data_IF_120736002373
#
_entry.id   IF_120736002373
#
_cell.length_a   1.000
_cell.length_b   1.000
_cell.length_c   1.000
_cell.angle_alpha   90.00
_cell.angle_beta   90.00
_cell.angle_gamma   90.00
#
_symmetry.space_group_name_H-M   'P 1'
#
loop_
_entity.id
_entity.type
_entity.pdbx_description
1 polymer ?
#
# COMPACT_ATOMS: atom_id res chain seq x y z
N UNK A 1 7.54 3.12 -25.22
CA UNK A 1 8.72 3.23 -24.82
C UNK A 1 9.78 3.06 -25.80
N UNK A 2 9.51 1.95 -26.46
CA UNK A 2 10.32 1.35 -27.49
C UNK A 2 11.02 2.36 -28.26
N UNK A 3 10.09 3.45 -29.18
CA UNK A 3 10.92 4.39 -29.55
C UNK A 3 11.33 5.56 -28.83
N UNK A 4 11.04 5.69 -27.42
CA UNK A 4 11.83 7.04 -26.86
C UNK A 4 13.57 6.82 -26.10
N UNK A 5 13.34 4.90 -26.32
CA UNK A 5 15.10 4.25 -25.90
C UNK A 5 15.52 4.34 -27.37
N UNK A 6 15.13 4.34 -28.19
CA UNK A 6 15.79 4.31 -29.80
C UNK A 6 16.37 5.60 -30.04
N UNK A 7 15.39 6.94 -30.29
CA UNK A 7 15.74 8.31 -30.15
C UNK A 7 15.62 8.78 -29.14
N UNK A 8 16.42 8.97 -27.91
CA UNK A 8 16.43 9.82 -26.46
C UNK A 8 16.78 11.33 -26.90
N UNK A 9 17.40 11.51 -28.31
CA UNK A 9 17.77 13.23 -27.77
C UNK A 9 17.25 13.75 -29.00
N UNK A 10 15.95 14.03 -28.79
CA UNK A 10 14.80 15.36 -29.44
C UNK A 10 14.19 15.70 -28.33
N UNK A 11 13.33 17.02 -28.75
CA UNK A 11 12.61 18.00 -28.24
C UNK A 11 11.19 16.90 -27.96
N UNK A 12 11.11 16.40 -28.98
CA UNK A 12 9.57 15.56 -29.78
C UNK A 12 10.22 14.35 -28.67
N UNK A 13 11.29 13.53 -28.46
CA UNK A 13 10.90 12.34 -27.19
C UNK A 13 10.89 13.09 -25.92
N UNK A 14 10.97 14.08 -25.45
CA UNK A 14 10.81 14.46 -24.15
C UNK A 14 9.85 14.77 -24.30
N UNK A 15 9.18 15.38 -25.08
CA UNK A 15 7.37 15.71 -25.11
C UNK A 15 6.56 14.86 -24.80
N UNK A 16 7.08 13.53 -25.68
CA UNK A 16 6.45 12.38 -24.93
C UNK A 16 6.82 11.80 -24.04
N UNK A 17 7.74 11.96 -23.32
CA UNK A 17 7.73 11.70 -22.28
C UNK A 17 7.02 12.15 -21.24
N UNK A 18 7.18 13.53 -21.24
CA UNK A 18 6.38 14.40 -20.41
C UNK A 18 4.71 13.90 -20.83
N UNK A 19 4.17 13.81 -21.76
CA UNK A 19 2.59 13.06 -22.19
C UNK A 19 2.81 11.43 -21.40
N UNK A 20 3.53 10.99 -21.29
CA UNK A 20 3.26 9.36 -20.98
C UNK A 20 3.39 9.57 -19.14
N UNK A 21 4.00 10.68 -18.81
CA UNK A 21 4.16 10.42 -17.27
C UNK A 21 3.03 11.46 -16.63
N UNK A 22 2.52 12.19 -17.50
CA UNK A 22 1.11 12.58 -16.93
C UNK A 22 -0.60 11.75 -16.96
N UNK A 23 -0.02 10.35 -17.67
CA UNK A 23 -0.99 8.93 -17.56
C UNK A 23 -0.93 8.97 -15.94
N UNK A 24 -2.18 8.74 -15.55
CA UNK A 24 -2.50 8.09 -14.07
C UNK A 24 -1.52 6.61 -13.84
N UNK A 25 -1.27 5.91 -14.59
CA UNK A 25 -0.01 4.96 -14.50
C UNK A 25 0.83 4.77 -15.54
N UNK A 26 2.00 5.20 -15.45
CA UNK A 26 3.37 4.97 -16.24
C UNK A 26 4.25 4.21 -15.53
N UNK A 27 4.80 3.36 -16.64
CA UNK A 27 6.12 2.72 -16.31
C UNK A 27 7.46 3.77 -15.61
N UNK A 28 7.16 4.00 -14.65
CA UNK A 28 8.46 4.57 -13.78
C UNK A 28 9.52 4.16 -13.52
N UNK A 29 10.58 2.85 -14.19
CA UNK A 29 11.52 2.47 -14.07
C UNK A 29 12.06 2.88 -16.01
N UNK A 30 11.01 2.71 -17.08
CA UNK A 30 11.12 2.93 -17.71
C UNK A 30 11.29 4.86 -18.54
N UNK A 31 10.33 5.41 -17.61
CA UNK A 31 10.45 7.02 -17.71
C UNK A 31 11.88 7.54 -17.08
N UNK A 32 12.45 6.76 -15.82
CA UNK A 32 13.55 7.08 -15.51
C UNK A 32 14.77 6.77 -16.33
N UNK A 33 15.04 6.07 -16.98
CA UNK A 33 15.76 4.97 -17.90
C UNK A 33 15.96 5.79 -19.23
N UNK A 34 14.58 6.22 -19.83
CA UNK A 34 14.52 7.00 -20.37
C UNK A 34 14.90 8.81 -20.53
N UNK A 35 14.61 8.97 -19.34
CA UNK A 35 15.42 10.76 -18.96
C UNK A 35 16.79 10.42 -18.72
N UNK A 36 17.25 9.62 -17.94
CA UNK A 36 19.20 9.03 -17.97
C UNK A 36 19.48 9.05 -19.57
N UNK A 37 18.96 8.72 -20.24
CA UNK A 37 19.29 8.31 -21.69
C UNK A 37 19.61 9.66 -22.39
N UNK A 38 18.78 10.91 -21.80
CA UNK A 38 18.72 12.01 -22.91
C UNK A 38 20.08 12.91 -22.22
N UNK A 39 21.13 13.26 -23.84
CA UNK A 39 21.74 14.31 -23.30
C UNK A 39 21.62 15.05 -22.45
N UNK A 40 22.82 16.04 -21.86
CA UNK A 40 22.59 17.06 -21.48
C UNK A 40 22.28 18.06 -21.77
N UNK A 41 22.26 18.10 -23.30
CA UNK A 41 22.20 19.14 -24.24
C UNK A 41 20.43 19.22 -24.06
N UNK A 42 20.06 18.34 -24.29
CA UNK A 42 18.57 18.14 -24.42
C UNK A 42 17.82 18.72 -23.31
N UNK A 43 18.43 18.04 -22.00
CA UNK A 43 18.18 18.30 -20.49
C UNK A 43 18.02 19.77 -20.51
N UNK A 44 19.06 20.16 -20.48
CA UNK A 44 19.18 21.48 -19.97
C UNK A 44 19.12 22.71 -20.65
N UNK A 45 18.58 22.43 -21.93
CA UNK A 45 17.69 23.81 -22.85
C UNK A 45 16.75 24.17 -22.11
N UNK A 46 17.05 25.69 -22.37
CA UNK A 46 16.22 26.91 -21.41
C UNK A 46 14.63 26.50 -21.67
N UNK A 47 14.38 25.97 -22.66
CA UNK A 47 12.75 25.12 -23.24
C UNK A 47 12.46 24.25 -22.75
N UNK A 48 13.35 23.19 -22.54
CA UNK A 48 13.21 22.14 -21.39
C UNK A 48 13.40 21.69 -20.26
N UNK A 49 13.49 22.98 -19.94
CA UNK A 49 14.07 22.98 -18.03
C UNK A 49 12.69 22.92 -17.52
N UNK A 50 11.60 23.08 -17.49
CA UNK A 50 10.21 23.17 -16.68
C UNK A 50 9.99 21.83 -17.42
N UNK A 51 10.18 21.29 -18.43
CA UNK A 51 9.57 19.53 -19.03
C UNK A 51 10.35 18.88 -18.00
N UNK A 52 11.65 18.71 -18.21
CA UNK A 52 12.34 18.61 -17.22
C UNK A 52 11.85 18.09 -16.14
N UNK A 53 11.82 18.92 -15.42
CA UNK A 53 11.64 19.28 -13.98
C UNK A 53 10.18 18.49 -13.80
N UNK A 54 9.08 18.45 -14.38
CA UNK A 54 7.53 18.07 -14.24
C UNK A 54 7.94 16.52 -14.20
N UNK A 55 8.58 16.32 -15.36
CA UNK A 55 9.17 14.60 -15.24
C UNK A 55 9.30 14.14 -14.34
N UNK A 56 11.14 14.27 -13.72
CA UNK A 56 11.47 14.69 -12.01
C UNK A 56 10.67 14.46 -11.34
N UNK A 57 10.11 15.40 -11.11
CA UNK A 57 8.77 15.39 -9.72
C UNK A 57 7.66 14.05 -10.08
N UNK A 58 6.70 14.08 -11.34
CA UNK A 58 6.33 13.08 -12.11
C UNK A 58 6.88 11.51 -11.60
N UNK A 59 7.89 11.01 -11.99
CA UNK A 59 8.99 9.87 -11.04
C UNK A 59 9.29 9.84 -9.73
N UNK A 60 9.38 11.16 -9.17
CA UNK A 60 9.86 11.06 -7.65
C UNK A 60 8.31 10.89 -7.23
N UNK A 61 7.20 11.47 -7.06
CA UNK A 61 5.88 10.90 -7.00
C UNK A 61 5.49 9.74 -6.84
N UNK A 62 5.61 9.14 -8.02
CA UNK A 62 5.67 7.59 -8.64
C UNK A 62 5.94 6.82 -7.68
N UNK A 63 7.76 7.40 -7.62
CA UNK A 63 8.30 6.16 -6.55
C UNK A 63 8.17 6.16 -5.22
N UNK A 64 7.01 7.46 -4.55
CA UNK A 64 6.82 7.37 -3.58
C UNK A 64 5.24 6.52 -3.36
N UNK A 65 4.59 6.35 -4.72
CA UNK A 65 3.78 5.66 -4.45
C UNK A 65 4.20 4.26 -5.15
N UNK A 66 5.03 3.15 -3.85
CA UNK A 66 5.24 2.22 -3.98
C UNK A 66 4.57 1.09 -4.74
N UNK A 67 5.25 0.79 -6.00
CA UNK A 67 4.47 -0.55 -6.07
C UNK A 67 3.88 -1.25 -5.35
N UNK A 68 2.54 -1.21 -5.04
CA UNK A 68 1.80 -2.33 -3.53
C UNK A 68 1.73 -3.53 -4.49
N UNK A 69 2.55 -4.35 -4.60
CA UNK A 69 2.39 -5.75 -4.94
C UNK A 69 3.78 -6.92 -4.36
N UNK A 70 3.22 -7.83 -4.71
CA UNK A 70 4.28 -9.39 -4.18
C UNK A 70 5.73 -8.93 -4.41
N UNK A 71 6.82 -8.96 -3.55
CA UNK A 71 7.98 -8.69 -3.56
C UNK A 71 8.61 -7.27 -3.56
N UNK A 72 7.34 -6.25 -3.35
CA UNK A 72 8.14 -5.03 -2.58
C UNK A 72 7.85 -4.76 -1.17
N UNK A 73 8.54 -3.94 -0.97
CA UNK A 73 8.62 -3.72 0.78
C UNK A 73 7.18 -2.95 0.56
N UNK A 74 6.26 -3.27 1.58
CA UNK A 74 5.08 -2.60 2.02
C UNK A 74 5.30 -1.21 2.79
N UNK A 75 4.47 -0.36 2.05
CA UNK A 75 4.99 1.23 2.69
C UNK A 75 4.71 1.11 4.55
N UNK A 76 5.65 1.84 5.14
CA UNK A 76 5.10 1.88 6.40
C UNK A 76 4.19 3.19 6.90
N UNK A 77 3.37 2.53 7.58
CA UNK A 77 2.57 4.19 8.28
C UNK A 77 2.30 4.24 9.65
N UNK A 78 1.55 5.22 9.79
CA UNK A 78 1.42 5.56 11.26
C UNK A 78 -0.46 5.89 11.45
N UNK A 79 -1.06 5.60 12.11
CA UNK A 79 -2.56 5.85 12.34
C UNK A 79 -2.83 5.92 14.16
N UNK A 80 -3.75 6.37 14.22
CA UNK A 80 -4.31 5.84 15.78
C UNK A 80 -5.19 5.15 15.98
N UNK A 81 -5.02 4.60 17.12
CA UNK A 81 -5.95 3.20 17.74
C UNK A 81 -7.38 3.89 18.23
N UNK A 82 -8.24 3.02 18.78
CA UNK A 82 -9.67 3.24 19.51
C UNK A 82 -9.23 4.88 20.32
N UNK A 83 -8.41 4.76 21.00
CA UNK A 83 -7.61 5.36 22.45
C UNK A 83 -6.99 6.48 21.77
N UNK A 84 -7.20 6.82 20.41
CA UNK A 84 -6.29 8.17 19.77
C UNK A 84 -4.66 7.76 19.95
N UNK A 85 -4.09 6.82 20.21
CA UNK A 85 -2.55 6.79 20.17
C UNK A 85 -2.20 6.31 19.43
N UNK A 86 -1.06 7.06 18.77
CA UNK A 86 -0.82 6.57 17.24
C UNK A 86 0.43 5.04 17.56
N UNK A 87 -0.34 3.99 16.49
CA UNK A 87 0.62 3.28 16.04
C UNK A 87 1.19 3.19 15.26
N UNK A 88 2.71 2.74 14.90
CA UNK A 88 3.39 2.80 13.59
C UNK A 88 3.44 1.18 13.48
N UNK A 89 3.15 0.69 11.97
CA UNK A 89 3.19 -0.75 11.72
C UNK A 89 4.72 -1.41 11.78
N UNK A 90 5.89 -0.69 11.29
CA UNK A 90 7.07 -1.08 11.30
C UNK A 90 7.84 -1.22 12.97
N UNK A 91 7.06 -0.91 13.88
CA UNK A 91 7.69 -0.53 15.38
C UNK A 91 6.76 -2.08 16.08
N UNK A 92 5.11 -2.70 15.44
CA UNK A 92 4.80 -3.86 16.17
C UNK A 92 4.49 -5.23 14.83
N UNK A 93 5.30 -5.08 14.11
CA UNK A 93 5.61 -6.27 12.99
C UNK A 93 6.29 -7.72 13.43
N UNK A 94 5.70 -9.06 13.51
CA UNK A 94 6.43 -9.94 14.04
C UNK A 94 6.85 -10.40 12.73
N UNK A 95 7.23 -12.11 13.23
CA UNK A 95 7.78 -12.99 11.55
C UNK A 95 7.20 -12.19 10.25
N UNK A 96 5.65 -12.53 10.57
CA UNK A 96 4.90 -12.68 9.48
C UNK A 96 3.80 -11.37 9.98
N UNK A 97 3.44 -10.19 9.58
CA UNK A 97 2.36 -9.46 9.52
C UNK A 97 1.09 -9.35 8.85
N UNK A 98 -0.16 -9.41 9.01
CA UNK A 98 -1.17 -9.05 8.52
C UNK A 98 -1.96 -7.92 7.93
N UNK A 99 -1.61 -6.81 7.62
CA UNK A 99 -2.26 -5.74 7.11
C UNK A 99 -3.86 -6.00 6.62
N UNK A 100 -4.70 -5.69 7.43
CA UNK A 100 -6.29 -5.97 6.96
C UNK A 100 -6.81 -4.61 6.78
N UNK A 101 -7.03 -4.16 5.74
CA UNK A 101 -8.24 -3.47 5.48
C UNK A 101 -9.89 -3.74 5.46
N UNK A 102 -10.49 -2.99 6.16
CA UNK A 102 -11.64 -3.86 6.95
C UNK A 102 -12.73 -2.61 6.94
N UNK A 103 -14.19 -2.42 7.68
CA UNK A 103 -15.06 -1.54 8.23
C UNK A 103 -15.88 -2.33 9.22
N UNK A 104 -16.55 -1.43 9.97
CA UNK A 104 -17.38 -1.90 10.98
C UNK A 104 -18.70 -2.20 9.84
N UNK A 105 -19.32 -1.44 8.98
CA UNK A 105 -19.95 -1.82 7.89
C UNK A 105 -20.11 -2.42 6.82
N UNK A 106 -18.77 -2.98 6.93
CA UNK A 106 -18.54 -3.98 5.50
C UNK A 106 -19.12 -5.51 5.99
N UNK A 107 -19.83 -6.20 5.47
CA UNK A 107 -20.26 -7.06 5.86
C UNK A 107 -19.65 -8.37 5.29
N UNK A 108 -18.38 -8.78 4.08
CA UNK A 108 -18.10 -9.43 3.67
C UNK A 108 -16.71 -9.35 4.49
N UNK A 109 -15.99 -8.09 5.42
CA UNK A 109 -14.99 -8.33 5.80
C UNK A 109 -15.42 -8.53 7.47
N UNK A 110 -16.76 -8.49 7.77
CA UNK A 110 -17.42 -9.41 9.24
C UNK A 110 -17.27 -10.99 9.17
N UNK A 111 -17.61 -11.20 7.80
CA UNK A 111 -17.84 -12.94 7.80
C UNK A 111 -16.52 -13.42 8.08
N UNK A 112 -15.63 -12.56 7.65
CA UNK A 112 -13.56 -13.12 7.70
C UNK A 112 -12.78 -12.90 8.98
N UNK A 113 -13.46 -12.00 9.58
CA UNK A 113 -12.90 -11.66 11.69
C UNK A 113 -12.86 -12.83 11.78
N UNK A 114 -13.54 -14.02 12.13
CA UNK A 114 -13.64 -15.17 12.66
C UNK A 114 -12.44 -16.13 12.00
N UNK A 115 -12.09 -15.79 10.77
CA UNK A 115 -10.58 -16.50 10.34
C UNK A 115 -9.53 -15.41 10.82
N UNK A 116 -9.62 -14.26 10.68
CA UNK A 116 -8.04 -13.42 11.61
C UNK A 116 -8.25 -14.25 12.99
N UNK A 117 -9.08 -14.08 13.26
CA UNK A 117 -9.27 -14.31 14.83
C UNK A 117 -8.79 -15.87 15.41
N UNK A 118 -9.06 -16.76 14.78
CA UNK A 118 -8.53 -18.57 14.72
C UNK A 118 -6.71 -18.33 14.44
N UNK A 119 -6.47 -17.18 13.42
CA UNK A 119 -4.82 -17.30 13.07
C UNK A 119 -4.98 -16.64 14.33
N UNK A 120 -4.63 -15.34 14.69
CA UNK A 120 -4.30 -14.82 15.63
C UNK A 120 -4.50 -15.65 16.73
N UNK A 121 -5.60 -16.59 17.05
CA UNK A 121 -5.18 -17.27 18.61
C UNK A 121 -3.34 -18.30 18.73
N UNK A 122 -3.89 -18.72 17.26
CA UNK A 122 -3.09 -20.26 16.72
C UNK A 122 -1.20 -20.02 16.55
N UNK A 123 -1.31 -18.67 15.50
CA UNK A 123 0.16 -18.45 15.38
C UNK A 123 0.62 -17.01 15.88
N UNK A 124 0.24 -15.84 16.69
CA UNK A 124 0.23 -15.04 17.30
C UNK A 124 2.02 -15.20 18.00
N UNK A 125 1.86 -16.88 19.23
CA UNK A 125 2.88 -16.99 19.94
C UNK A 125 4.14 -17.17 19.04
N UNK A 126 3.64 -17.71 17.78
CA UNK A 126 5.12 -18.39 16.64
C UNK A 126 5.39 -17.05 15.80
N UNK A 127 5.03 -15.70 16.10
CA UNK A 127 5.25 -14.54 15.63
C UNK A 127 4.52 -14.10 14.32
N UNK A 128 2.91 -14.18 14.30
CA UNK A 128 1.55 -13.73 13.67
C UNK A 128 1.64 -12.41 14.29
N UNK A 129 1.79 -11.43 13.51
CA UNK A 129 1.17 -9.92 14.17
C UNK A 129 -0.39 -9.87 13.16
N UNK A 130 -1.18 -8.60 13.42
CA UNK A 130 -2.04 -8.20 12.55
C UNK A 130 -2.44 -6.55 13.06
N UNK A 131 -2.31 -6.06 12.08
CA UNK A 131 -2.57 -4.69 12.22
C UNK A 131 -4.34 -4.39 11.08
N UNK A 132 -5.26 -3.97 11.82
CA UNK A 132 -6.03 -3.40 11.11
C UNK A 132 -6.68 -2.29 10.97
N UNK A 133 -6.85 -1.56 9.27
CA UNK A 133 -6.77 0.09 9.06
C UNK A 133 -8.60 -0.25 9.05
N UNK A 134 -9.28 0.36 9.36
CA UNK A 134 -10.56 0.63 9.43
C UNK A 134 -10.92 1.77 8.53
N UNK A 135 -11.95 1.76 7.61
CA UNK A 135 -12.72 2.48 6.64
C UNK A 135 -14.01 3.39 7.14
N UNK A 136 -13.82 3.34 8.43
CA UNK A 136 -15.14 3.81 9.22
C UNK A 136 -14.99 5.34 8.95
N UNK A 137 -16.09 6.18 9.39
CA UNK A 137 -16.16 7.47 9.26
C UNK A 137 -16.24 8.38 11.08
N UNK A 138 -16.00 9.57 10.78
CA UNK A 138 -15.50 9.81 11.99
C UNK A 138 -16.66 10.06 13.15
N UNK A 139 -17.99 10.22 12.50
CA UNK A 139 -19.45 9.67 13.33
C UNK A 139 -19.87 8.50 13.17
N UNK A 140 -18.85 7.33 12.50
CA UNK A 140 -18.72 6.16 12.54
C UNK A 140 -18.19 5.07 13.74
N UNK A 141 -17.32 6.40 14.12
CA UNK A 141 -15.91 6.39 15.50
C UNK A 141 -16.59 5.07 16.80
N UNK A 142 -17.90 5.17 17.24
CA UNK A 142 -18.34 4.11 18.13
C UNK A 142 -18.79 2.77 17.62
N UNK A 143 -19.16 2.68 16.62
CA UNK A 143 -19.63 1.34 15.60
C UNK A 143 -18.51 0.97 15.35
N UNK A 144 -17.38 1.19 15.17
CA UNK A 144 -16.14 0.77 14.92
C UNK A 144 -15.55 0.22 16.09
N UNK A 145 -15.40 1.30 17.21
CA UNK A 145 -15.19 0.31 18.47
C UNK A 145 -16.58 -1.39 18.80
N UNK A 146 -17.16 -1.07 18.69
CA UNK A 146 -18.41 -1.96 18.64
C UNK A 146 -18.25 -2.83 17.70
N UNK A 147 -18.01 -2.82 16.63
CA UNK A 147 -17.40 -4.11 16.04
C UNK A 147 -16.25 -4.80 16.39
N UNK A 148 -15.05 -4.25 16.80
CA UNK A 148 -13.40 -4.51 17.05
C UNK A 148 -14.01 -5.80 18.30
N UNK A 149 -14.92 -5.02 19.76
CA UNK A 149 -15.23 -5.59 20.67
C UNK A 149 -16.02 -6.87 19.90
N UNK A 150 -17.14 -6.97 19.25
CA UNK A 150 -18.12 -8.04 19.17
C UNK A 150 -17.41 -9.07 18.04
N UNK A 151 -16.45 -8.75 17.73
CA UNK A 151 -15.68 -9.74 16.26
C UNK A 151 -14.72 -10.35 17.44
N UNK A 152 -14.02 -9.34 18.34
CA UNK A 152 -12.56 -9.88 19.02
C UNK A 152 -11.86 -9.46 18.46
N UNK A 153 -11.23 -8.26 17.61
CA UNK A 153 -10.64 -8.33 16.77
C UNK A 153 -9.53 -8.02 18.48
N UNK A 154 -8.73 -8.84 19.39
CA UNK A 154 -7.67 -8.29 20.31
C UNK A 154 -6.45 -8.01 19.40
N UNK A 155 -6.13 -7.92 18.16
CA UNK A 155 -4.73 -7.34 17.54
C UNK A 155 -4.75 -5.73 17.17
N UNK A 156 -3.78 -5.14 17.13
CA UNK A 156 -3.84 -3.82 16.65
C UNK A 156 -4.62 -3.00 15.87
N UNK A 157 -5.66 -2.39 16.39
CA UNK A 157 -6.70 -1.86 15.23
C UNK A 157 -6.91 -0.12 15.24
N UNK A 158 -6.58 0.15 13.72
CA UNK A 158 -6.27 2.01 13.95
C UNK A 158 -7.29 2.67 12.67
N UNK A 159 -7.31 3.41 12.78
CA UNK A 159 -8.37 4.01 11.34
C UNK A 159 -8.16 5.59 11.56
N UNK A 160 -7.77 6.56 10.78
CA UNK A 160 -7.76 7.99 10.38
C UNK A 160 -9.42 8.53 10.52
N UNK A 161 -10.61 7.88 10.75
CA UNK A 161 -11.92 7.89 10.44
C UNK A 161 -12.04 8.71 9.21
N UNK A 162 -11.46 8.67 7.83
CA UNK A 162 -11.50 9.35 7.29
C UNK A 162 -12.31 8.39 5.56
N UNK A 163 -12.66 7.46 5.87
CA UNK A 163 -13.40 6.76 4.76
C UNK A 163 -11.79 6.14 3.83
N UNK A 164 -13.13 6.58 2.70
CA UNK A 164 -12.14 6.40 1.36
C UNK A 164 -11.17 7.45 1.15
N UNK A 165 -10.78 8.54 1.76
CA UNK A 165 -9.89 9.15 1.80
C UNK A 165 -9.27 9.37 3.29
N UNK A 166 -9.12 8.08 3.75
CA UNK A 166 -7.72 7.61 4.66
C UNK A 166 -6.57 7.23 3.99
N UNK A 167 -5.39 8.11 4.62
CA UNK A 167 -4.20 8.01 3.73
C UNK A 167 -3.67 7.00 4.09
N UNK A 168 -3.45 6.03 4.93
CA UNK A 168 -3.26 4.47 4.43
C UNK A 168 -3.83 3.80 3.42
N UNK A 169 -5.39 3.80 3.65
CA UNK A 169 -5.72 3.29 2.07
C UNK A 169 -5.50 3.67 0.77
N UNK A 170 -5.17 5.17 1.05
CA UNK A 170 -4.45 5.44 -0.45
C UNK A 170 -3.18 5.23 -0.70
N UNK A 171 -2.06 5.36 0.64
CA UNK A 171 -1.10 4.66 0.61
C UNK A 171 -0.75 3.41 -0.02
N UNK A 172 -1.97 2.28 -0.02
CA UNK A 172 -1.50 0.99 -0.22
C UNK A 172 -2.89 0.81 -1.38
N UNK A 173 -3.18 1.47 -2.12
CA UNK A 173 -4.05 2.29 -3.30
C UNK A 173 -5.40 0.88 -3.28
N UNK A 174 -6.28 1.30 -1.85
CA UNK A 174 -7.05 0.52 -1.32
C UNK A 174 -8.45 0.99 -1.82
N UNK A 175 -8.99 0.26 -3.13
CA UNK A 175 -10.42 0.79 -3.68
C UNK A 175 -11.49 0.03 -3.10
N UNK A 176 -11.22 -1.37 -2.82
CA UNK A 176 -12.00 -1.85 -2.53
C UNK A 176 -12.15 -2.78 -0.81
N UNK A 177 -12.87 -3.19 -0.09
CA UNK A 177 -12.85 -4.26 1.18
C UNK A 177 -13.82 -5.09 0.85
N UNK A 178 -13.00 -6.31 1.50
CA UNK A 178 -11.94 -6.68 2.39
C UNK A 178 -10.73 -6.55 1.44
N UNK A 179 -9.79 -6.14 1.94
CA UNK A 179 -8.40 -6.34 1.38
C UNK A 179 -7.34 -6.79 2.51
N UNK A 180 -6.04 -7.12 2.39
CA UNK A 180 -5.12 -7.70 3.27
C UNK A 180 -4.32 -7.84 2.41
N UNK A 181 -3.16 -7.51 2.89
CA UNK A 181 -1.27 -7.99 2.23
C UNK A 181 -1.27 -8.28 3.37
N UNK A 182 0.21 -9.63 3.41
CA UNK A 182 0.69 -10.43 4.23
C UNK A 182 2.08 -10.00 4.54
N UNK A 183 2.56 -9.31 5.15
CA UNK A 183 4.45 -8.94 4.91
C UNK A 183 5.07 -9.89 5.61
N UNK A 184 6.82 -10.25 5.43
CA UNK A 184 7.25 -10.57 5.94
C UNK A 184 8.49 -9.82 7.21
N UNK A 185 9.28 -10.38 7.79
CA UNK A 185 10.28 -9.46 9.02
C UNK A 185 11.30 -8.42 8.63
N UNK A 186 11.11 -8.83 7.17
CA UNK A 186 11.97 -7.56 6.94
C UNK A 186 10.97 -6.30 5.76
N UNK A 187 9.33 -6.54 6.13
CA UNK A 187 8.31 -6.01 5.54
C UNK A 187 8.29 -5.84 3.75
N UNK A 188 8.73 -7.23 3.44
CA UNK A 188 7.99 -7.46 2.39
C UNK A 188 6.82 -8.45 2.12
N UNK A 189 6.12 -7.92 1.25
CA UNK A 189 4.66 -8.54 1.05
C UNK A 189 4.81 -9.40 0.14
N UNK A 190 4.17 -10.71 0.68
CA UNK A 190 4.91 -12.30 0.54
C UNK A 190 3.58 -12.72 -0.10
N UNK A 191 2.40 -11.86 0.30
CA UNK A 191 0.69 -12.55 -0.55
C UNK A 191 0.00 -10.93 -0.12
N UNK A 192 -1.17 -10.93 -0.90
CA UNK A 192 -1.99 -10.20 -0.99
C UNK A 192 -3.85 -11.10 -1.54
N UNK A 193 -4.75 -9.89 -0.53
CA UNK A 193 -5.92 -10.91 -1.39
C UNK A 193 -6.46 -11.79 -0.66
N UNK A 194 -5.58 -12.75 -0.04
CA UNK A 194 -5.91 -14.08 0.45
C UNK A 194 -7.00 -14.23 1.58
N UNK A 195 -7.86 -14.80 1.41
CA UNK A 195 -9.08 -15.00 2.23
C UNK A 195 -9.62 -16.62 2.46
N UNK A 196 -9.83 -17.05 3.65
CA UNK A 196 -10.56 -18.59 4.10
C UNK A 196 -9.81 -19.03 4.32
N UNK A 197 -9.75 -20.61 3.45
CA UNK A 197 -8.64 -21.51 3.70
C UNK A 197 -7.52 -21.46 3.13
N UNK A 198 -7.43 -20.40 1.93
CA UNK A 198 -5.65 -19.71 1.41
C UNK A 198 -5.22 -18.83 2.06
N UNK A 199 -6.00 -18.15 2.62
CA UNK A 199 -4.99 -17.42 4.00
C UNK A 199 -4.92 -18.36 5.02
N UNK A 200 -5.25 -18.86 5.49
CA UNK A 200 -4.91 -20.40 6.62
C UNK A 200 -3.88 -21.11 6.22
N UNK A 201 -4.33 -21.56 5.18
CA UNK A 201 -2.90 -22.19 4.52
C UNK A 201 -1.44 -21.75 4.17
N UNK A 202 -1.37 -20.38 4.11
CA UNK A 202 -0.49 -19.60 3.44
C UNK A 202 0.12 -19.18 4.80
N UNK A 203 -0.60 -18.57 5.84
CA UNK A 203 -0.03 -18.53 7.27
C UNK A 203 0.95 -19.80 7.66
N UNK A 204 -0.09 -21.06 7.60
CA UNK A 204 0.76 -22.43 8.15
C UNK A 204 1.82 -22.71 7.77
N UNK A 205 1.98 -21.82 5.92
CA UNK A 205 3.58 -22.59 5.04
C UNK A 205 4.58 -21.64 5.88
N UNK A 206 4.14 -20.29 6.01
CA UNK A 206 5.22 -19.06 6.17
C UNK A 206 5.85 -19.21 8.64
N UNK A 207 4.97 -19.80 8.67
CA UNK A 207 4.73 -19.91 10.43
C UNK A 207 4.84 -21.91 10.94
N UNK A 208 4.82 -22.59 10.22
CA UNK A 208 4.97 -24.00 10.74
C UNK A 208 6.81 -24.44 10.40
#
# INVERSE_FOLDING_TARGET
>A
FTFLKEYPNSDFSLMLLELVTTQQSFDVAAAKEILSLMSEEIRNKPSNSIKVLKIQQKIDAAKSVSTIAVGALAPDFTAPNPEGKFITMSAIKGKITIIDFWASWCRPCRVENPTYVRLYEQYHDKGLEIISVSLDRQNQKQRWIDAIEKDKLTWYNVSNLKFWNDPVAKLYNITSIPAAFIIDEQGVIVAERLRGQVLEAKIAELLD
#
